data_IF_241728270047
#
_entry.id   IF_241728270047
#
_cell.length_a   1.000
_cell.length_b   1.000
_cell.length_c   1.000
_cell.angle_alpha   90.00
_cell.angle_beta   90.00
_cell.angle_gamma   90.00
#
_symmetry.space_group_name_H-M   'P 1'
#
loop_
_entity.id
_entity.type
_entity.pdbx_description
1 polymer ?
#
# COMPACT_ATOMS: atom_id res chain seq x y z
N UNK A 1 -2.13 18.92 -4.52
CA UNK A 1 -3.03 17.97 -4.50
C UNK A 1 -3.34 18.26 -2.95
N UNK A 2 -4.38 18.45 -1.93
CA UNK A 2 -4.18 18.02 -0.33
C UNK A 2 -4.57 16.29 -0.15
N UNK A 3 -3.56 16.37 0.85
CA UNK A 3 -3.56 14.73 1.32
C UNK A 3 -4.78 14.17 1.46
N UNK A 4 -4.74 12.94 0.94
CA UNK A 4 -6.00 12.02 0.90
C UNK A 4 -5.42 11.56 2.53
N UNK A 5 -6.49 11.64 3.19
CA UNK A 5 -6.81 11.16 5.31
C UNK A 5 -7.63 10.39 5.42
N UNK A 6 -7.52 9.28 6.39
CA UNK A 6 -8.59 8.44 6.88
C UNK A 6 -10.02 9.62 7.29
N UNK A 7 -9.54 10.85 7.85
CA UNK A 7 -10.96 11.87 7.99
C UNK A 7 -11.69 12.09 7.06
N UNK A 8 -10.91 11.83 5.65
CA UNK A 8 -11.74 12.43 4.54
C UNK A 8 -12.46 10.93 3.73
N UNK A 9 -11.80 9.82 3.99
CA UNK A 9 -13.03 8.46 4.16
C UNK A 9 -13.70 8.01 5.13
N UNK A 10 -13.67 8.38 5.99
CA UNK A 10 -14.97 8.56 7.14
C UNK A 10 -15.78 9.60 6.88
N UNK A 11 -15.63 10.39 6.25
CA UNK A 11 -16.85 11.66 5.45
C UNK A 11 -17.05 10.98 3.99
N UNK A 12 -16.53 10.92 3.53
CA UNK A 12 -17.34 9.80 2.77
C UNK A 12 -18.08 8.34 2.80
N UNK A 13 -17.83 8.04 3.92
CA UNK A 13 -18.81 6.77 4.40
C UNK A 13 -19.94 7.08 4.70
N UNK A 14 -19.71 8.28 5.78
CA UNK A 14 -21.09 9.08 6.29
C UNK A 14 -22.20 9.99 5.00
N UNK A 15 -21.09 10.08 3.82
CA UNK A 15 -22.12 10.89 3.19
C UNK A 15 -22.43 9.81 1.86
N UNK A 16 -22.09 8.24 1.72
CA UNK A 16 -22.50 6.94 1.51
C UNK A 16 -21.70 7.74 0.05
N UNK A 17 -21.06 8.19 -0.32
CA UNK A 17 -19.77 8.22 -1.58
C UNK A 17 -18.73 7.19 -1.41
N UNK A 18 -18.42 6.79 -2.83
CA UNK A 18 -17.52 5.65 -2.65
C UNK A 18 -16.31 6.50 -2.95
N UNK A 19 -15.02 5.85 -2.88
CA UNK A 19 -14.44 6.19 -3.34
C UNK A 19 -13.14 4.54 -3.98
N UNK A 20 -12.28 4.74 -4.84
CA UNK A 20 -11.80 3.93 -5.36
C UNK A 20 -10.60 3.86 -4.48
N UNK A 21 -9.78 2.49 -4.84
CA UNK A 21 -8.81 2.42 -4.21
C UNK A 21 -8.22 0.93 -5.16
N UNK A 22 -6.94 1.32 -5.34
CA UNK A 22 -5.76 0.47 -6.53
C UNK A 22 -4.70 0.09 -5.80
N UNK A 23 -4.77 -1.11 -6.00
CA UNK A 23 -2.97 -1.72 -5.89
C UNK A 23 -1.84 -0.90 -6.39
N UNK A 24 -0.73 -0.65 -6.01
CA UNK A 24 0.28 0.26 -6.92
C UNK A 24 1.81 -0.61 -6.65
N UNK A 25 2.97 -0.59 -6.94
CA UNK A 25 4.39 -1.28 -6.62
C UNK A 25 5.18 -0.31 -6.96
N UNK A 26 5.48 0.66 -7.90
CA UNK A 26 5.95 1.78 -8.29
C UNK A 26 5.71 2.96 -8.28
N UNK A 27 7.03 3.57 -8.51
CA UNK A 27 6.68 4.79 -8.60
C UNK A 27 6.09 5.51 -9.78
N UNK A 28 5.78 4.78 -10.70
CA UNK A 28 5.78 5.38 -12.44
C UNK A 28 4.14 5.83 -12.18
N UNK A 29 3.40 4.10 -11.82
CA UNK A 29 2.51 3.92 -11.60
C UNK A 29 1.27 4.25 -10.50
N UNK A 30 2.04 4.90 -9.79
CA UNK A 30 1.16 5.22 -8.10
C UNK A 30 1.42 7.03 -8.86
N UNK A 31 2.23 7.78 -9.49
CA UNK A 31 1.94 9.07 -9.94
C UNK A 31 0.48 8.88 -11.31
N UNK A 32 0.59 7.80 -11.98
CA UNK A 32 0.03 8.48 -12.69
C UNK A 32 -1.70 7.92 -12.34
N UNK A 33 -1.94 6.79 -11.65
CA UNK A 33 -3.16 6.79 -10.82
C UNK A 33 -3.64 7.96 -9.17
N UNK A 34 -2.79 8.71 -8.97
CA UNK A 34 -2.73 9.87 -8.17
C UNK A 34 -3.42 10.67 -9.23
N UNK A 35 -2.76 11.28 -10.15
CA UNK A 35 -2.80 12.25 -11.52
C UNK A 35 -4.24 11.71 -11.94
N UNK A 36 -4.58 10.72 -12.04
CA UNK A 36 -6.26 10.08 -12.53
C UNK A 36 -7.66 10.05 -11.56
N UNK A 37 -6.72 10.55 -10.22
CA UNK A 37 -7.83 10.43 -8.97
C UNK A 37 -7.60 9.92 -8.11
N UNK A 38 -7.25 8.41 -8.29
CA UNK A 38 -7.38 7.10 -7.25
C UNK A 38 -6.11 7.68 -6.46
N UNK A 39 -6.57 7.87 -5.42
CA UNK A 39 -6.01 8.54 -3.82
C UNK A 39 -5.55 7.59 -2.82
N UNK A 40 -6.22 6.45 -3.05
CA UNK A 40 -6.19 5.41 -2.26
C UNK A 40 -5.33 4.53 -2.51
N UNK A 41 -4.01 4.22 -2.50
CA UNK A 41 -3.10 3.02 -3.35
C UNK A 41 -2.87 2.09 -1.51
N UNK A 42 -2.56 0.78 -2.59
CA UNK A 42 -2.40 -0.08 -1.54
C UNK A 42 -1.08 -0.90 -1.87
N UNK A 43 0.12 -1.11 -1.12
CA UNK A 43 1.06 -2.10 -1.47
C UNK A 43 0.73 -3.31 -1.27
N UNK A 44 0.53 -4.46 -1.54
CA UNK A 44 0.14 -5.33 -1.38
C UNK A 44 0.64 -6.60 -1.52
N UNK A 45 0.63 -7.57 -0.89
CA UNK A 45 1.42 -9.44 -0.93
C UNK A 45 1.15 -10.05 -2.37
N UNK A 46 0.00 -9.53 -3.25
CA UNK A 46 -0.13 -9.62 -4.31
C UNK A 46 1.13 -9.50 -5.24
N UNK A 47 2.14 -8.69 -4.90
CA UNK A 47 3.44 -8.24 -5.70
C UNK A 47 4.33 -9.89 -5.98
N UNK A 48 3.93 -10.16 -5.05
CA UNK A 48 4.75 -12.02 -5.28
C UNK A 48 4.10 -12.41 -6.74
N UNK A 49 3.09 -12.32 -6.85
CA UNK A 49 2.62 -12.99 -8.29
C UNK A 49 2.37 -11.89 -9.30
N UNK A 50 2.49 -10.97 -8.84
CA UNK A 50 2.28 -9.65 -10.46
C UNK A 50 3.67 -9.05 -10.53
N UNK A 51 4.58 -8.80 -9.64
CA UNK A 51 5.62 -8.42 -9.86
C UNK A 51 6.78 -9.49 -9.68
N UNK A 52 6.74 -10.25 -8.42
CA UNK A 52 7.77 -11.23 -8.38
C UNK A 52 8.31 -12.18 -9.24
N UNK A 53 6.72 -13.09 -9.64
CA UNK A 53 5.73 -13.84 -10.72
C UNK A 53 6.29 -15.26 -9.60
N UNK A 54 5.99 -15.42 -9.04
CA UNK A 54 5.52 -16.51 -7.85
C UNK A 54 4.16 -16.68 -8.15
N UNK A 55 4.23 -18.71 -7.44
CA UNK A 55 2.53 -18.92 -7.48
C UNK A 55 2.11 -18.41 -6.57
N UNK A 56 1.82 -18.19 -5.52
CA UNK A 56 1.51 -17.31 -4.26
C UNK A 56 2.51 -16.28 -3.37
N UNK A 57 1.28 -15.67 -2.88
CA UNK A 57 2.04 -14.46 -1.92
C UNK A 57 2.79 -15.12 -0.56
N UNK A 58 3.16 -16.09 -0.36
CA UNK A 58 4.13 -16.89 0.65
C UNK A 58 5.45 -16.14 0.81
N UNK A 59 6.38 -16.03 -0.62
CA UNK A 59 7.67 -15.97 -0.44
C UNK A 59 7.86 -14.41 -0.34
N UNK A 60 7.18 -13.97 -0.20
CA UNK A 60 6.39 -12.22 -0.17
C UNK A 60 7.67 -12.00 1.68
N UNK A 61 8.20 -10.92 1.62
CA UNK A 61 8.99 -10.39 2.58
C UNK A 61 8.88 -9.22 3.39
N UNK A 62 9.00 -8.36 4.12
CA UNK A 62 8.86 -7.29 4.88
C UNK A 62 9.55 -5.79 4.06
N UNK A 63 10.82 -6.66 3.89
CA UNK A 63 11.82 -6.01 2.96
C UNK A 63 11.21 -5.53 1.44
N UNK A 64 10.40 -6.54 0.97
CA UNK A 64 10.22 -6.29 -0.36
C UNK A 64 8.80 -5.32 -0.35
N UNK A 65 7.85 -5.48 0.56
CA UNK A 65 6.67 -4.50 0.94
C UNK A 65 7.23 -2.85 1.22
N UNK A 66 8.38 -2.81 2.13
CA UNK A 66 9.19 -1.82 2.78
C UNK A 66 9.41 -0.98 1.19
N UNK A 67 10.06 -2.09 0.11
CA UNK A 67 10.81 -1.39 -0.62
C UNK A 67 9.42 -0.81 -1.57
N UNK A 68 8.67 -1.64 -2.18
CA UNK A 68 7.64 -0.89 -2.89
C UNK A 68 6.58 -0.09 -2.16
N UNK A 69 6.69 0.29 -1.04
CA UNK A 69 6.30 1.05 -0.28
C UNK A 69 6.72 2.74 -0.45
N UNK A 70 8.53 2.60 -0.17
CA UNK A 70 8.88 3.53 -0.31
C UNK A 70 8.92 4.49 -1.66
N UNK A 71 8.86 3.11 -3.00
CA UNK A 71 8.89 3.40 -4.14
C UNK A 71 7.71 4.29 -4.75
N UNK A 72 6.18 3.83 -4.07
CA UNK A 72 4.82 4.08 -4.36
C UNK A 72 4.59 5.83 -3.77
N UNK A 73 5.32 5.75 -2.39
CA UNK A 73 5.50 7.11 -1.61
C UNK A 73 6.12 8.14 -2.19
N UNK A 74 6.96 7.72 -2.85
CA UNK A 74 7.65 9.41 -4.18
C UNK A 74 6.91 9.49 -5.14
N UNK A 75 6.18 8.66 -5.98
CA UNK A 75 5.07 8.78 -7.06
C UNK A 75 3.73 9.39 -6.55
N UNK A 76 3.07 8.85 -5.29
CA UNK A 76 1.93 9.70 -4.52
C UNK A 76 2.15 10.62 -3.79
N UNK A 77 3.15 11.57 -3.38
CA UNK A 77 3.36 11.28 -1.83
C UNK A 77 1.84 12.27 -1.46
N UNK A 78 0.86 13.00 -1.83
CA UNK A 78 -0.53 13.34 -1.42
C UNK A 78 -1.75 12.26 -0.76
N UNK A 79 -1.20 10.90 -1.98
CA UNK A 79 -2.21 9.65 -1.12
C UNK A 79 -1.90 9.16 0.10
N UNK A 80 -3.52 8.36 0.30
CA UNK A 80 -3.56 7.85 1.45
C UNK A 80 -2.55 6.69 1.08
N UNK A 81 -1.59 5.69 1.80
CA UNK A 81 -0.75 4.63 1.21
C UNK A 81 -0.98 3.68 2.35
N UNK A 82 -1.89 2.54 2.02
CA UNK A 82 -1.60 1.08 2.44
C UNK A 82 -0.88 0.13 2.39
N UNK A 83 -0.01 -0.40 3.35
CA UNK A 83 0.91 -1.54 3.12
C UNK A 83 0.11 -2.70 4.06
N UNK A 84 0.45 -3.89 3.04
CA UNK A 84 0.38 -5.16 4.14
C UNK A 84 1.43 -5.30 5.15
N UNK A 85 0.68 -6.28 5.75
CA UNK A 85 2.16 -7.22 6.50
C UNK A 85 1.52 -8.69 6.07
N UNK A 86 3.13 -8.96 5.46
CA UNK A 86 3.38 -10.30 4.50
C UNK A 86 3.01 -11.24 5.53
N UNK A 87 2.60 -12.57 4.80
CA UNK A 87 2.48 -13.61 5.59
C UNK A 87 3.44 -13.93 7.39
N UNK A 88 3.02 -14.05 8.24
CA UNK A 88 3.98 -14.59 9.24
C UNK A 88 4.50 -13.45 10.26
N UNK A 89 4.25 -11.92 9.38
CA UNK A 89 4.68 -10.59 9.76
C UNK A 89 4.01 -10.24 11.02
N UNK A 90 2.67 -11.02 11.27
CA UNK A 90 2.00 -10.89 12.04
C UNK A 90 1.34 -11.76 13.50
N UNK A 91 2.20 -12.84 13.09
CA UNK A 91 2.04 -14.31 13.88
C UNK A 91 1.69 -13.55 15.50
N UNK A 92 2.59 -12.95 16.31
CA UNK A 92 2.16 -12.60 17.62
C UNK A 92 2.04 -10.88 17.73
N UNK A 93 1.23 -10.47 18.51
CA UNK A 93 0.73 -8.39 18.47
C UNK A 93 2.62 -7.70 18.03
N UNK A 94 3.17 -8.37 18.89
CA UNK A 94 4.48 -7.58 19.37
C UNK A 94 5.04 -7.73 17.98
N UNK A 95 5.14 -8.58 16.98
CA UNK A 95 6.11 -8.98 15.79
C UNK A 95 6.10 -8.01 14.87
N UNK A 96 4.72 -7.19 14.63
CA UNK A 96 4.50 -5.93 13.47
C UNK A 96 5.67 -4.99 13.85
N UNK A 97 5.86 -4.48 15.36
CA UNK A 97 6.07 -3.19 15.81
C UNK A 97 7.83 -3.44 15.97
N UNK A 98 8.09 -4.84 15.71
CA UNK A 98 9.78 -5.47 15.60
C UNK A 98 10.09 -4.53 14.57
N UNK A 99 11.28 -3.39 13.83
CA UNK A 99 11.98 -3.10 13.23
C UNK A 99 12.88 -4.32 12.39
N UNK A 100 12.86 -4.82 11.23
CA UNK A 100 13.46 -5.68 10.51
C UNK A 100 15.30 -5.33 10.81
N UNK A 101 16.20 -5.89 11.05
CA UNK A 101 17.48 -5.97 11.31
C UNK A 101 17.91 -4.72 10.11
N UNK A 102 18.50 -4.05 10.52
CA UNK A 102 19.37 -2.75 9.12
C UNK A 102 19.87 -3.56 8.21
#
# INVERSE_FOLDING_TARGET
MKPTTIALLQKCKQEKKRFATITAYDHSFAKLFADEGINVLLVGDSLGMTVQGHDSTLPVTVEDIAYHTRAVRRGAPNSLLLADLPFMAYATPSRPLQMPPS
#
